data_IF_315500520824
#
_entry.id   IF_315500520824
#
_cell.length_a   1.000
_cell.length_b   1.000
_cell.length_c   1.000
_cell.angle_alpha   90.00
_cell.angle_beta   90.00
_cell.angle_gamma   90.00
#
_symmetry.space_group_name_H-M   'P 1'
#
loop_
_entity.id
_entity.type
_entity.pdbx_description
1 polymer ?
#
# COMPACT_ATOMS: atom_id res chain seq x y z
N UNK A 1 13.64 -27.59 10.56
CA UNK A 1 12.83 -26.77 10.31
C UNK A 1 12.54 -26.74 8.40
N UNK A 2 11.30 -27.70 8.04
CA UNK A 2 11.38 -27.66 6.98
C UNK A 2 10.85 -26.72 5.97
N UNK A 3 11.23 -26.76 4.10
CA UNK A 3 11.14 -25.57 3.98
C UNK A 3 9.62 -24.79 3.82
N UNK A 4 8.59 -25.53 4.36
CA UNK A 4 7.09 -25.05 4.30
C UNK A 4 6.83 -24.78 5.44
N UNK A 5 7.07 -25.03 6.67
CA UNK A 5 7.46 -23.90 8.14
C UNK A 5 7.82 -22.84 8.01
N UNK A 6 9.16 -22.89 7.38
CA UNK A 6 9.41 -21.49 7.17
C UNK A 6 9.00 -20.66 6.33
N UNK A 7 8.33 -20.96 5.30
CA UNK A 7 7.58 -20.06 3.98
C UNK A 7 6.68 -19.88 4.93
N UNK A 8 5.56 -20.74 5.24
CA UNK A 8 4.28 -20.27 6.52
C UNK A 8 4.62 -18.99 7.21
N UNK A 9 5.73 -19.07 8.15
CA UNK A 9 6.34 -18.32 8.78
C UNK A 9 6.31 -16.68 8.41
N UNK A 10 6.93 -16.78 7.39
CA UNK A 10 6.93 -15.55 6.40
C UNK A 10 5.55 -15.04 6.07
N UNK A 11 5.26 -16.11 5.18
CA UNK A 11 3.71 -15.80 5.01
C UNK A 11 3.14 -14.74 6.17
N UNK A 12 2.97 -15.41 7.27
CA UNK A 12 2.23 -14.59 8.52
C UNK A 12 2.95 -13.47 8.47
N UNK A 13 4.17 -12.91 8.64
CA UNK A 13 4.81 -12.00 9.18
C UNK A 13 4.58 -10.97 7.70
N UNK A 14 4.27 -11.52 6.97
CA UNK A 14 4.18 -10.09 5.45
C UNK A 14 2.58 -10.25 5.81
N UNK A 15 1.55 -10.59 6.09
CA UNK A 15 0.01 -10.60 5.94
C UNK A 15 0.27 -9.30 7.20
N UNK A 16 0.87 -9.87 8.97
CA UNK A 16 0.92 -8.54 9.85
C UNK A 16 0.98 -7.43 8.82
N UNK A 17 2.11 -7.10 8.15
CA UNK A 17 2.56 -5.91 7.05
C UNK A 17 1.82 -5.45 6.79
N UNK A 18 0.85 -6.32 6.13
CA UNK A 18 -0.31 -5.68 5.09
C UNK A 18 -1.40 -4.89 6.15
N UNK A 19 -1.83 -5.93 7.24
CA UNK A 19 -2.57 -4.94 8.25
C UNK A 19 -2.05 -4.01 8.46
N UNK A 20 -0.77 -4.09 9.13
CA UNK A 20 -0.53 -2.70 9.92
C UNK A 20 -0.18 -1.20 9.03
N UNK A 21 0.02 -1.51 7.75
CA UNK A 21 0.39 -0.84 7.05
C UNK A 21 -1.28 -0.03 6.55
N UNK A 22 -2.14 -0.79 6.23
CA UNK A 22 -3.98 -0.40 6.15
C UNK A 22 -3.78 0.37 6.89
N UNK A 23 -3.85 -0.34 8.37
CA UNK A 23 -4.36 0.76 9.32
C UNK A 23 -3.84 1.94 9.48
N UNK A 24 -2.51 1.85 9.48
CA UNK A 24 -1.40 3.54 8.84
C UNK A 24 -2.01 4.14 7.42
N UNK A 25 -2.71 3.42 6.71
CA UNK A 25 -3.10 4.81 5.37
C UNK A 25 -4.64 4.98 6.11
N UNK A 26 -5.48 4.24 6.85
CA UNK A 26 -6.73 4.60 7.56
C UNK A 26 -6.50 5.76 8.54
N UNK A 27 -5.58 5.73 9.17
CA UNK A 27 -5.49 6.46 10.65
C UNK A 27 -4.64 7.83 9.68
N UNK A 28 -4.12 8.25 8.32
CA UNK A 28 -3.58 9.19 8.34
C UNK A 28 -2.21 9.09 8.91
N UNK A 29 -1.56 8.05 9.65
CA UNK A 29 0.06 7.55 10.05
C UNK A 29 0.96 7.84 8.86
N UNK A 30 0.46 7.62 7.80
CA UNK A 30 1.21 7.63 6.46
C UNK A 30 0.20 7.89 5.13
N UNK A 31 0.96 8.73 4.18
CA UNK A 31 0.68 9.38 3.16
C UNK A 31 0.14 8.30 2.27
N UNK A 32 -1.02 8.50 1.49
CA UNK A 32 -1.88 7.41 0.36
C UNK A 32 -0.54 7.12 -0.55
N UNK A 33 0.24 7.78 -1.24
CA UNK A 33 1.14 7.50 -2.05
C UNK A 33 2.24 6.63 -1.58
N UNK A 34 2.78 7.14 -0.38
CA UNK A 34 3.81 6.29 0.11
C UNK A 34 2.75 4.70 0.93
N UNK A 35 1.89 4.72 1.46
CA UNK A 35 1.17 3.84 2.03
C UNK A 35 0.40 2.81 0.37
N UNK A 36 0.21 3.36 -0.32
CA UNK A 36 0.20 2.04 -2.08
C UNK A 36 1.56 1.90 -2.56
N UNK A 37 2.35 2.39 -2.07
CA UNK A 37 3.72 1.95 -2.72
C UNK A 37 4.41 0.78 -1.63
N UNK A 38 3.89 0.96 -0.49
CA UNK A 38 3.90 0.15 0.70
C UNK A 38 2.88 -1.34 0.42
N UNK A 39 1.50 -1.10 0.12
CA UNK A 39 0.92 -2.48 -0.28
C UNK A 39 1.22 -3.43 -1.50
N UNK A 40 1.32 -2.45 -2.31
CA UNK A 40 1.88 -3.20 -3.51
C UNK A 40 3.09 -4.24 -2.98
N UNK A 41 4.29 -3.85 -2.66
CA UNK A 41 4.76 -4.74 -2.40
C UNK A 41 4.81 -5.75 -1.49
N UNK A 42 4.57 -5.71 -0.39
CA UNK A 42 3.76 -6.03 0.57
C UNK A 42 3.29 -7.37 -0.95
N UNK A 43 2.20 -7.03 -1.17
CA UNK A 43 1.31 -8.07 -1.86
C UNK A 43 1.95 -8.88 -2.51
N UNK A 44 3.09 -8.19 -3.30
CA UNK A 44 4.16 -9.17 -3.98
C UNK A 44 4.89 -10.24 -3.27
N UNK A 45 5.32 -9.91 -2.33
CA UNK A 45 6.24 -10.48 -1.56
C UNK A 45 4.99 -11.71 -1.02
N UNK A 46 3.89 -11.26 -0.42
CA UNK A 46 2.82 -12.38 -0.09
C UNK A 46 2.52 -13.78 -1.29
N UNK A 47 2.13 -13.03 -2.37
CA UNK A 47 1.87 -13.84 -3.71
C UNK A 47 2.88 -14.67 -3.82
N UNK A 48 4.49 -14.31 -4.28
CA UNK A 48 5.48 -14.99 -3.97
C UNK A 48 5.58 -16.23 -3.01
N UNK A 49 4.91 -16.32 -2.57
CA UNK A 49 4.76 -17.70 -1.42
C UNK A 49 3.48 -18.20 -1.72
N UNK A 50 1.95 -17.66 -1.60
CA UNK A 50 0.76 -18.18 -1.82
C UNK A 50 -0.16 -16.61 -1.75
N UNK A 51 -0.47 -17.20 -3.18
CA UNK A 51 -1.92 -15.97 -3.68
C UNK A 51 -2.68 -15.29 -2.53
N UNK A 52 -3.28 -14.11 -2.93
CA UNK A 52 -4.03 -13.61 -1.83
C UNK A 52 -5.26 -13.48 -3.28
N UNK A 53 -6.06 -14.72 -3.05
CA UNK A 53 -7.10 -15.05 -4.06
C UNK A 53 -8.85 -14.23 -3.36
N UNK A 54 -8.41 -14.41 -2.25
CA UNK A 54 -9.96 -13.66 -1.89
C UNK A 54 -10.18 -12.42 -1.43
N UNK A 55 -9.61 -11.45 -1.79
CA UNK A 55 -9.37 -9.72 -1.95
C UNK A 55 -8.92 -9.36 -3.60
N UNK A 56 -9.26 -8.76 -3.95
CA UNK A 56 -9.16 -8.04 -5.12
C UNK A 56 -8.68 -6.52 -4.61
N UNK A 57 -7.25 -6.90 -5.08
CA UNK A 57 -5.77 -5.63 -4.16
C UNK A 57 -5.22 -4.57 -5.34
N UNK A 58 -5.84 -4.85 -6.85
CA UNK A 58 -5.47 -4.10 -7.72
C UNK A 58 -5.80 -2.66 -7.74
N UNK A 59 -6.50 -2.32 -7.27
CA UNK A 59 -6.33 -1.04 -6.83
C UNK A 59 -5.13 -0.31 -6.48
N UNK A 60 -4.14 -0.98 -5.32
CA UNK A 60 -2.88 -0.38 -5.07
C UNK A 60 -2.26 -0.21 -6.29
N UNK A 61 -1.83 -1.02 -7.11
CA UNK A 61 -1.23 -1.10 -8.51
C UNK A 61 -1.80 -0.12 -9.26
N UNK A 62 -2.89 -0.01 -9.28
CA UNK A 62 -3.52 0.91 -10.14
C UNK A 62 -3.39 2.59 -10.29
N UNK A 63 -3.03 2.82 -9.10
CA UNK A 63 -3.38 3.75 -8.06
C UNK A 63 -1.50 4.06 -8.27
N UNK A 64 -0.24 2.92 -7.97
CA UNK A 64 1.20 3.43 -8.25
C UNK A 64 0.87 3.72 -9.44
N UNK A 65 0.56 3.09 -10.61
CA UNK A 65 0.53 3.52 -11.86
C UNK A 65 0.11 4.71 -12.78
N UNK A 66 -0.65 5.52 -11.75
CA UNK A 66 -1.17 6.61 -12.26
C UNK A 66 -0.48 7.95 -11.58
N UNK A 67 0.29 7.27 -10.26
CA UNK A 67 1.34 8.25 -9.15
C UNK A 67 2.79 8.39 -9.61
N UNK A 68 2.92 7.10 -10.55
CA UNK A 68 5.02 6.73 -11.02
C UNK A 68 5.90 7.78 -11.23
N UNK A 69 5.08 9.09 -11.91
CA UNK A 69 5.27 10.01 -12.35
C UNK A 69 6.41 11.33 -11.28
N UNK A 70 5.25 10.96 -9.89
CA UNK A 70 5.25 11.94 -9.05
C UNK A 70 6.68 11.87 -7.91
N UNK A 71 7.14 12.62 -7.37
CA UNK A 71 8.66 12.15 -6.36
C UNK A 71 7.22 12.21 -4.87
N UNK A 72 7.80 10.76 -4.53
CA UNK A 72 7.26 10.66 -3.24
C UNK A 72 8.39 10.17 -2.44
N UNK A 73 8.42 10.74 -0.70
CA UNK A 73 9.49 10.74 -0.33
C UNK A 73 10.46 11.17 0.05
N UNK A 74 11.49 10.30 0.10
CA UNK A 74 12.75 11.12 -0.36
C UNK A 74 13.59 11.73 -1.50
N UNK A 75 12.49 11.58 -2.60
CA UNK A 75 12.71 11.71 -3.89
C UNK A 75 12.19 13.21 -3.78
N UNK A 76 11.96 13.71 -3.11
CA UNK A 76 11.32 15.01 -3.25
C UNK A 76 12.37 15.95 -2.95
N UNK A 77 13.11 15.60 -2.33
CA UNK A 77 14.46 16.46 -1.89
C UNK A 77 15.04 16.71 -3.10
N UNK A 78 15.10 15.99 -4.19
CA UNK A 78 16.09 16.05 -5.23
C UNK A 78 15.21 17.52 -6.21
N UNK A 79 13.86 18.11 -5.88
CA UNK A 79 13.31 18.93 -6.73
C UNK A 79 13.19 20.28 -6.52
N UNK A 80 13.36 20.95 -7.06
CA UNK A 80 12.35 22.56 -7.14
C UNK A 80 11.37 22.37 -5.93
N UNK A 81 11.36 23.83 -5.01
CA UNK A 81 10.27 23.66 -4.49
C UNK A 81 9.02 24.10 -5.43
N UNK A 82 8.52 24.96 -5.96
CA UNK A 82 7.71 25.64 -7.00
C UNK A 82 7.35 24.66 -7.69
N UNK A 83 8.12 23.61 -8.94
CA UNK A 83 7.96 22.66 -9.42
C UNK A 83 7.12 21.57 -8.48
N UNK A 84 7.52 21.12 -7.10
CA UNK A 84 6.79 20.37 -6.51
C UNK A 84 5.47 20.78 -6.14
N UNK A 85 4.82 22.06 -5.93
CA UNK A 85 4.14 22.59 -4.99
C UNK A 85 2.79 22.35 -6.45
N UNK A 86 3.19 22.48 -7.90
CA UNK A 86 2.78 22.29 -9.22
C UNK A 86 2.71 19.99 -9.27
N UNK A 87 3.41 19.84 -8.81
CA UNK A 87 3.08 18.48 -8.78
C UNK A 87 2.38 17.88 -7.89
N UNK A 88 2.20 18.54 -6.51
CA UNK A 88 1.38 17.95 -5.48
C UNK A 88 0.05 18.22 -5.47
N UNK A 89 -0.43 19.25 -6.55
CA UNK A 89 -1.71 19.27 -7.02
C UNK A 89 -2.80 18.66 -8.05
N UNK A 90 -1.33 18.22 -8.62
CA UNK A 90 -1.75 17.14 -9.52
C UNK A 90 -2.04 15.79 -9.10
N UNK A 91 -1.00 15.63 -8.10
CA UNK A 91 -1.11 14.22 -7.24
C UNK A 91 -2.46 14.33 -6.82
N UNK A 92 -2.80 15.07 -5.88
CA UNK A 92 -3.81 15.00 -4.84
C UNK A 92 -4.80 14.88 -5.46
N UNK A 93 -5.34 15.17 -6.91
CA UNK A 93 -6.12 15.30 -7.84
C UNK A 93 -6.71 13.66 -8.26
N UNK A 94 -5.18 12.77 -8.50
CA UNK A 94 -5.42 11.56 -8.64
C UNK A 94 -5.68 10.67 -7.06
N UNK A 95 -4.92 11.30 -6.04
CA UNK A 95 -4.94 10.72 -4.88
C UNK A 95 -6.88 10.58 -4.59
N UNK A 96 -7.34 11.59 -4.55
CA UNK A 96 -8.95 12.09 -4.20
C UNK A 96 -9.89 11.29 -5.48
N UNK A 97 -8.80 10.67 -6.46
CA UNK A 97 -10.33 9.90 -7.42
C UNK A 97 -10.31 8.68 -6.72
N UNK A 98 -8.99 7.92 -6.16
CA UNK A 98 -8.77 6.40 -5.78
C UNK A 98 -9.03 6.85 -4.67
N UNK A 99 -8.98 7.51 -3.24
CA UNK A 99 -9.16 7.15 -1.95
C UNK A 99 -10.28 7.06 -1.31
N UNK A 100 -11.73 6.53 -1.82
CA UNK A 100 -12.75 6.17 -1.54
C UNK A 100 -12.24 4.03 -1.37
N UNK A 101 -12.05 4.02 -2.79
CA UNK A 101 -11.83 2.55 -2.92
C UNK A 101 -10.34 1.87 -2.06
N UNK A 102 -9.31 2.72 -1.91
CA UNK A 102 -8.25 2.53 -1.40
C UNK A 102 -8.23 2.46 0.33
N UNK A 103 -9.21 3.33 0.49
CA UNK A 103 -9.96 3.21 2.10
C UNK A 103 -10.60 1.51 2.26
N UNK A 104 -11.55 1.45 1.36
CA UNK A 104 -12.58 0.28 1.38
C UNK A 104 -11.42 -0.72 1.35
N UNK A 105 -10.52 -1.29 0.43
CA UNK A 105 -9.57 -2.20 0.22
C UNK A 105 -9.15 -1.97 2.13
N UNK A 106 -8.54 -1.09 2.37
CA UNK A 106 -8.21 -1.32 3.50
C UNK A 106 -8.75 -1.77 4.58
N UNK A 107 -10.03 -1.65 4.54
CA UNK A 107 -10.89 -2.08 5.43
C UNK A 107 -11.43 -3.41 5.58
N UNK A 108 -11.34 -3.99 4.34
CA UNK A 108 -11.17 -5.48 3.62
C UNK A 108 -9.99 -6.28 4.42
N UNK A 109 -8.63 -5.90 4.12
CA UNK A 109 -7.92 -6.14 4.74
C UNK A 109 -7.64 -6.43 6.33
N UNK A 110 -7.90 -5.52 6.74
CA UNK A 110 -8.37 -5.34 8.23
C UNK A 110 -9.25 -6.43 8.91
N UNK A 111 -10.49 -6.41 8.22
CA UNK A 111 -11.30 -7.55 8.71
C UNK A 111 -10.70 -8.55 8.64
N UNK A 112 -10.39 -8.86 7.43
CA UNK A 112 -9.84 -10.47 7.03
C UNK A 112 -9.27 -11.11 7.46
N UNK A 113 -8.12 -10.15 7.91
CA UNK A 113 -6.15 -10.69 8.13
C UNK A 113 -6.39 -9.80 9.46
N UNK A 114 -6.66 -8.47 9.90
CA UNK A 114 -6.37 -8.27 11.62
C UNK A 114 -7.03 -9.16 12.38
N UNK A 115 -6.10 -9.40 13.48
CA UNK A 115 -6.44 -9.83 14.72
C UNK A 115 -7.54 -9.05 15.52
N UNK A 116 -8.74 -9.87 15.62
CA UNK A 116 -10.18 -8.60 16.69
C UNK A 116 -9.16 -8.51 17.84
N UNK A 117 -9.04 -7.47 18.37
CA UNK A 117 -8.71 -7.40 19.67
C UNK A 117 -10.40 -7.91 20.71
#
# INVERSE_FOLDING_TARGET
MEKNELDGIKRENQINKLVSNARAIISNAIGMPMGSLKMERIILWINDIELLTEIQLDVFSSYNNQTNEYPIGVDRLGYNKDYLLELDVKLHEITHSFKNLIIEKCFEIIQKYGKQK
#
